data_IF_154647168463
#
_entry.id   IF_154647168463
#
_cell.length_a   1.000
_cell.length_b   1.000
_cell.length_c   1.000
_cell.angle_alpha   90.00
_cell.angle_beta   90.00
_cell.angle_gamma   90.00
#
_symmetry.space_group_name_H-M   'P 1'
#
loop_
_entity.id
_entity.type
_entity.pdbx_description
1 polymer ?
#
# COMPACT_ATOMS: atom_id res chain seq x y z
N UNK A 1 10.89 -0.14 -14.92
CA UNK A 1 11.90 -0.35 -13.31
C UNK A 1 11.04 -0.91 -12.27
N UNK A 2 11.68 -1.45 -11.56
CA UNK A 2 11.39 -2.43 -9.92
C UNK A 2 11.45 -1.20 -8.92
N UNK A 3 10.20 -0.40 -8.49
CA UNK A 3 11.03 0.70 -6.89
C UNK A 3 10.64 -0.98 -5.80
N UNK A 4 11.63 -0.19 -5.07
CA UNK A 4 11.32 -1.23 -4.00
C UNK A 4 11.17 -0.17 -2.93
N UNK A 5 10.62 0.29 -1.55
CA UNK A 5 10.36 0.84 0.16
C UNK A 5 9.80 -0.09 0.94
N UNK A 6 10.35 -0.42 2.31
CA UNK A 6 10.53 -0.91 3.39
C UNK A 6 9.80 0.52 4.44
N UNK A 7 8.96 0.51 4.69
CA UNK A 7 9.04 1.03 6.19
C UNK A 7 8.77 0.32 7.19
N UNK A 8 9.79 0.04 8.33
CA UNK A 8 9.11 -0.18 9.69
C UNK A 8 8.25 0.69 10.48
N UNK A 9 7.55 -0.37 10.96
CA UNK A 9 6.44 0.66 11.79
C UNK A 9 7.06 1.17 13.48
N UNK A 10 8.36 0.07 13.68
CA UNK A 10 9.12 0.47 15.25
C UNK A 10 9.79 1.65 15.08
N UNK A 11 10.32 1.87 13.90
CA UNK A 11 11.37 3.31 13.81
C UNK A 11 10.75 4.68 13.24
N UNK A 12 9.23 4.36 13.21
CA UNK A 12 8.36 5.83 13.22
C UNK A 12 8.43 6.25 14.53
N UNK A 13 8.11 7.67 14.41
CA UNK A 13 7.88 8.35 15.26
C UNK A 13 6.46 8.14 15.80
N UNK A 14 6.01 9.09 16.91
CA UNK A 14 4.54 8.37 17.12
C UNK A 14 3.31 9.41 16.45
N UNK A 15 3.63 10.29 15.82
CA UNK A 15 3.03 11.01 14.64
C UNK A 15 2.77 10.52 13.61
N UNK A 16 3.64 9.80 13.41
CA UNK A 16 4.30 8.67 11.68
C UNK A 16 3.20 7.41 12.03
N UNK A 17 3.76 7.04 13.07
CA UNK A 17 2.78 5.62 13.24
C UNK A 17 1.33 5.66 13.34
N UNK A 18 0.75 6.68 14.03
CA UNK A 18 -0.54 7.48 14.12
C UNK A 18 -1.09 7.39 12.65
N UNK A 19 -0.28 8.23 11.87
CA UNK A 19 -1.03 8.50 10.46
C UNK A 19 -0.81 7.09 9.35
N UNK A 20 0.09 6.44 9.59
CA UNK A 20 0.24 5.15 8.95
C UNK A 20 -0.68 3.93 9.39
N UNK A 21 -1.54 4.23 10.43
CA UNK A 21 -2.57 3.67 10.67
C UNK A 21 -3.98 3.77 10.29
N UNK A 22 -4.09 5.33 10.16
CA UNK A 22 -5.25 6.09 9.39
C UNK A 22 -5.08 5.90 7.83
N UNK A 23 -4.10 5.65 7.67
CA UNK A 23 -4.05 5.49 5.94
C UNK A 23 -4.30 4.06 5.65
N UNK A 24 -3.73 3.25 6.43
CA UNK A 24 -4.02 1.48 6.66
C UNK A 24 -5.58 1.65 6.54
N UNK A 25 -6.53 1.88 7.48
CA UNK A 25 -8.07 1.62 7.74
C UNK A 25 -8.72 2.44 6.70
N UNK A 26 -8.21 3.42 5.98
CA UNK A 26 -8.88 4.12 5.12
C UNK A 26 -9.06 3.32 3.72
N UNK A 27 -8.29 2.64 3.69
CA UNK A 27 -7.59 2.45 2.40
C UNK A 27 -8.36 0.97 2.48
N UNK A 28 -8.71 0.41 3.03
CA UNK A 28 -9.15 -1.06 3.46
C UNK A 28 -8.37 -2.03 2.64
N UNK A 29 -7.05 -2.04 2.55
CA UNK A 29 -6.31 -2.99 2.08
C UNK A 29 -6.89 -4.52 2.35
N UNK A 30 -7.19 -5.38 3.43
CA UNK A 30 -8.13 -6.05 3.07
C UNK A 30 -8.94 -6.35 2.58
N UNK A 31 -9.60 -5.79 2.66
CA UNK A 31 -10.97 -5.56 1.43
C UNK A 31 -10.89 -5.38 0.01
N UNK A 32 -9.83 -4.61 -0.64
CA UNK A 32 -9.24 -4.55 -1.67
C UNK A 32 -8.66 -5.80 -2.30
N UNK A 33 -8.25 -6.57 -1.79
CA UNK A 33 -7.32 -7.77 -2.05
C UNK A 33 -8.77 -8.56 -2.29
N UNK A 34 -9.80 -8.82 -2.10
CA UNK A 34 -11.01 -9.70 -1.80
C UNK A 34 -11.51 -9.76 -2.89
N UNK A 35 -12.06 -8.38 -3.28
CA UNK A 35 -13.20 -8.08 -4.15
C UNK A 35 -12.87 -7.36 -5.45
N UNK A 36 -11.60 -7.55 -6.16
CA UNK A 36 -11.24 -6.78 -7.26
C UNK A 36 -11.54 -8.03 -8.36
N UNK A 37 -11.87 -7.64 -9.33
CA UNK A 37 -11.59 -8.50 -10.58
C UNK A 37 -10.21 -8.07 -11.10
N UNK A 38 -9.17 -9.13 -11.50
CA UNK A 38 -8.43 -9.13 -12.66
C UNK A 38 -8.09 -8.14 -13.67
N UNK A 39 -7.55 -7.01 -13.81
CA UNK A 39 -7.39 -6.44 -14.66
C UNK A 39 -6.68 -6.39 -15.28
N UNK A 40 -7.16 -7.06 -17.15
CA UNK A 40 -6.06 -7.11 -18.00
C UNK A 40 -5.12 -6.20 -18.16
N UNK A 41 -3.52 -6.84 -18.08
CA UNK A 41 -2.54 -6.12 -18.35
C UNK A 41 -2.35 -5.13 -19.78
N UNK A 42 -2.19 -4.28 -19.34
CA UNK A 42 -2.12 -3.05 -20.46
C UNK A 42 -1.07 -2.18 -20.61
N UNK A 43 -0.27 -1.80 -21.85
CA UNK A 43 0.93 -1.20 -22.23
C UNK A 43 0.85 0.36 -21.13
N UNK A 44 2.04 0.13 -20.33
CA UNK A 44 2.62 1.65 -19.49
C UNK A 44 1.36 1.92 -18.71
N UNK A 45 0.74 0.22 -18.23
CA UNK A 45 0.27 0.06 -17.11
C UNK A 45 1.22 -0.11 -15.94
N UNK A 46 0.85 1.05 -14.71
CA UNK A 46 1.74 0.45 -13.46
C UNK A 46 1.24 -0.26 -12.55
N UNK A 47 1.66 -1.24 -12.13
CA UNK A 47 1.37 -2.14 -11.23
C UNK A 47 2.04 -2.46 -9.09
N UNK A 48 1.43 -2.22 -8.46
CA UNK A 48 1.79 -2.28 -7.05
C UNK A 48 2.02 -3.48 -6.51
N UNK A 49 2.77 -3.73 -5.52
CA UNK A 49 2.88 -5.06 -4.68
C UNK A 49 2.96 -4.00 -3.06
N UNK A 50 2.20 -4.47 -2.44
CA UNK A 50 2.32 -3.83 -1.26
C UNK A 50 2.22 -5.28 -0.17
N UNK A 51 3.45 -5.14 0.40
CA UNK A 51 2.84 -6.29 1.41
C UNK A 51 2.93 -5.83 3.42
N UNK A 52 2.06 -5.81 3.61
CA UNK A 52 2.02 -5.68 5.24
C UNK A 52 1.98 -6.95 6.30
N UNK A 53 3.18 -6.55 6.94
CA UNK A 53 3.35 -7.75 8.12
C UNK A 53 2.73 -6.73 9.29
N UNK A 54 2.05 -7.44 9.93
CA UNK A 54 1.70 -6.78 11.83
C UNK A 54 1.41 -8.13 12.61
N UNK A 55 2.39 -8.42 13.05
CA UNK A 55 2.51 -9.29 14.07
C UNK A 55 2.75 -10.68 13.19
N UNK A 56 1.59 -11.49 13.71
CA UNK A 56 1.11 -13.08 13.14
C UNK A 56 0.46 -12.68 11.77
N UNK A 57 -0.39 -11.36 11.34
CA UNK A 57 -1.03 -10.97 10.27
C UNK A 57 0.18 -10.63 9.21
N UNK A 58 0.00 -11.96 8.06
CA UNK A 58 0.78 -10.86 6.81
C UNK A 58 0.05 -11.14 5.61
N UNK A 59 -0.15 -9.93 4.58
CA UNK A 59 -1.08 -10.24 3.35
C UNK A 59 -0.26 -9.24 2.55
N UNK A 60 -0.30 -9.78 0.83
CA UNK A 60 -0.38 -8.54 0.29
C UNK A 60 -1.24 -8.26 -0.49
N UNK A 61 -1.43 -7.20 -0.73
CA UNK A 61 -2.36 -6.56 -2.04
C UNK A 61 -1.27 -6.39 -2.76
N UNK A 62 -1.87 -6.90 -4.57
CA UNK A 62 -1.75 -5.75 -5.75
C UNK A 62 -2.67 -5.43 -6.45
N UNK A 63 -2.48 -4.07 -7.05
CA UNK A 63 -3.25 -3.20 -7.11
C UNK A 63 -2.64 -2.39 -8.84
N UNK A 64 -3.08 -2.12 -9.69
CA UNK A 64 -3.02 -1.34 -10.83
C UNK A 64 -3.33 0.36 -10.56
N UNK A 65 -2.99 0.92 -11.25
CA UNK A 65 -3.01 2.21 -11.02
C UNK A 65 -4.85 2.43 -12.10
N UNK A 66 -5.28 1.76 -12.74
CA UNK A 66 -6.02 1.73 -13.30
C UNK A 66 -7.13 1.00 -11.88
N UNK A 67 -7.01 0.85 -11.04
CA UNK A 67 -7.33 0.33 -9.82
C UNK A 67 -7.29 1.16 -8.56
N UNK A 68 -6.50 2.50 -8.74
CA UNK A 68 -6.38 3.24 -7.80
C UNK A 68 -7.33 4.19 -7.13
N UNK A 69 -7.91 4.10 -5.79
CA UNK A 69 -8.59 5.07 -4.84
C UNK A 69 -7.77 5.95 -4.89
N UNK A 70 -8.53 7.33 -4.26
CA UNK A 70 -7.42 8.65 -3.55
C UNK A 70 -6.78 7.99 -2.29
N UNK A 71 -7.53 7.04 -1.58
CA UNK A 71 -6.89 6.45 -0.36
C UNK A 71 -5.36 5.85 -0.48
N UNK A 72 -5.82 4.99 -1.44
CA UNK A 72 -4.29 4.24 -1.69
C UNK A 72 -3.23 4.85 -2.25
N UNK A 73 -3.85 5.99 -3.38
CA UNK A 73 -2.83 7.02 -4.17
C UNK A 73 -2.03 7.28 -2.62
N UNK A 74 -2.71 7.80 -1.46
CA UNK A 74 -2.58 8.49 -0.57
C UNK A 74 -1.19 7.91 0.44
N UNK A 75 -1.54 6.44 0.34
CA UNK A 75 -0.70 5.70 1.71
C UNK A 75 0.71 5.42 0.58
N UNK A 76 0.33 5.14 -0.97
CA UNK A 76 1.57 5.02 -1.56
C UNK A 76 2.33 6.04 -1.20
N UNK A 77 2.12 7.26 -1.50
CA UNK A 77 2.95 8.43 -1.40
C UNK A 77 3.30 8.44 -0.26
N UNK A 78 3.05 8.74 0.80
CA UNK A 78 3.40 8.49 2.39
C UNK A 78 4.46 7.30 2.80
N UNK A 79 4.35 6.02 2.32
CA UNK A 79 5.26 5.29 1.97
C UNK A 79 6.36 5.58 1.41
N UNK A 80 6.44 6.20 0.31
CA UNK A 80 7.53 6.35 -0.63
C UNK A 80 8.10 7.40 -0.30
N UNK A 81 7.72 8.47 0.57
CA UNK A 81 8.01 9.63 1.84
C UNK A 81 9.33 9.26 2.62
N UNK A 82 8.70 8.43 3.30
CA UNK A 82 9.10 7.75 4.90
C UNK A 82 9.67 6.36 4.46
N UNK A 83 10.37 6.22 3.62
CA UNK A 83 11.30 4.97 2.76
C UNK A 83 12.46 5.74 2.07
N UNK A 84 12.32 7.14 2.31
CA UNK A 84 14.09 8.12 1.56
C UNK A 84 14.77 8.19 3.00
#
# INVERSE_FOLDING_TARGET
>A
MRRRCVVDSQSLTEPDARELERLLQATDLKDVNQHRDPVLPMPDMFSYKIDVEDGPEKYTVRVSDAQMSEALSHLITWLKEKSR
#
